data_IF_707982915857
#
_entry.id   IF_707982915857
#
_cell.length_a   1.000
_cell.length_b   1.000
_cell.length_c   1.000
_cell.angle_alpha   90.00
_cell.angle_beta   90.00
_cell.angle_gamma   90.00
#
_symmetry.space_group_name_H-M   'P 1'
#
loop_
_entity.id
_entity.type
_entity.pdbx_description
1 polymer ?
#
# COMPACT_ATOMS: atom_id res chain seq x y z
N UNK A 1 0.12 -75.89 35.07
CA UNK A 1 -0.06 -75.21 36.10
C UNK A 1 0.40 -74.27 35.76
N UNK A 2 0.37 -72.79 34.88
CA UNK A 2 0.70 -71.33 35.17
C UNK A 2 -0.41 -70.39 35.46
N UNK A 3 -0.31 -69.29 35.98
CA UNK A 3 -1.17 -68.41 35.82
C UNK A 3 -0.90 -67.05 34.74
N UNK A 4 -2.06 -66.80 34.11
CA UNK A 4 -2.18 -66.19 32.89
C UNK A 4 -1.82 -64.48 33.48
N UNK A 5 -1.08 -63.84 33.00
CA UNK A 5 -0.47 -61.83 33.34
C UNK A 5 -1.91 -61.15 32.02
N UNK A 6 -2.52 -60.28 32.96
CA UNK A 6 -3.35 -60.01 32.54
C UNK A 6 -2.63 -58.04 31.73
N UNK A 7 -2.12 -57.67 31.31
CA UNK A 7 -1.47 -56.19 30.83
C UNK A 7 -3.08 -55.73 30.79
N UNK A 8 -3.18 -54.23 31.33
CA UNK A 8 -3.24 -52.81 31.51
C UNK A 8 -3.07 -52.30 30.71
N UNK A 9 -3.14 -51.85 29.20
CA UNK A 9 -2.85 -50.40 28.74
C UNK A 9 -3.86 -49.59 28.76
N UNK A 10 -3.12 -48.61 29.62
CA UNK A 10 -3.67 -46.98 30.16
C UNK A 10 -3.04 -46.10 29.17
N UNK A 11 -4.57 -46.02 28.32
CA UNK A 11 -4.68 -44.64 27.10
C UNK A 11 -4.35 -43.33 27.86
N UNK A 12 -3.35 -42.73 27.43
CA UNK A 12 -2.84 -41.59 27.71
C UNK A 12 -3.60 -40.21 27.03
N UNK A 13 -5.15 -39.41 27.43
CA UNK A 13 -4.99 -38.74 26.47
C UNK A 13 -4.76 -37.66 26.48
N UNK A 14 -3.75 -37.14 25.70
CA UNK A 14 -2.83 -35.84 25.14
C UNK A 14 -4.07 -34.84 24.85
N UNK A 15 -4.67 -34.12 25.85
CA UNK A 15 -5.34 -32.89 25.46
C UNK A 15 -4.65 -31.40 24.74
N UNK A 16 -3.99 -31.99 23.26
CA UNK A 16 -3.57 -30.21 23.24
C UNK A 16 -4.52 -28.86 23.34
N UNK A 17 -4.36 -28.85 24.52
CA UNK A 17 -4.95 -27.12 24.90
C UNK A 17 -4.01 -26.40 23.38
N UNK A 18 -4.19 -26.43 22.73
CA UNK A 18 -4.05 -24.67 21.61
C UNK A 18 -4.52 -23.21 22.70
N UNK A 19 -3.07 -22.80 22.41
CA UNK A 19 -3.06 -21.87 22.98
C UNK A 19 -3.44 -20.66 22.06
N UNK A 20 -4.38 -20.23 22.02
CA UNK A 20 -4.34 -19.28 21.08
C UNK A 20 -3.69 -18.09 21.55
N UNK A 21 -2.71 -17.81 20.21
CA UNK A 21 -2.05 -16.55 20.43
C UNK A 21 -2.81 -14.81 20.46
N UNK A 22 -2.15 -14.75 21.68
CA UNK A 22 -2.53 -12.64 21.56
C UNK A 22 -3.11 -12.41 20.32
N UNK A 23 -1.92 -12.26 19.42
CA UNK A 23 -2.33 -11.64 17.86
C UNK A 23 -3.80 -12.12 17.45
N UNK A 24 -3.77 -13.23 17.53
CA UNK A 24 -5.40 -13.72 16.61
C UNK A 24 -6.35 -12.56 17.20
N UNK A 25 -6.38 -12.01 18.64
CA UNK A 25 -7.69 -11.34 19.12
C UNK A 25 -7.83 -10.22 18.88
N UNK A 26 -6.46 -9.82 18.41
CA UNK A 26 -6.05 -8.20 17.88
C UNK A 26 -6.39 -7.76 16.40
N UNK A 27 -6.07 -9.29 15.32
CA UNK A 27 -6.90 -9.25 14.16
C UNK A 27 -8.08 -9.23 13.84
N UNK A 28 -8.90 -10.16 14.69
CA UNK A 28 -10.40 -9.91 14.76
C UNK A 28 -11.23 -9.10 15.33
N UNK A 29 -10.60 -7.91 15.81
CA UNK A 29 -11.15 -6.85 16.72
C UNK A 29 -11.80 -5.71 15.33
N UNK A 30 -11.05 -5.23 14.22
CA UNK A 30 -11.03 -4.93 13.10
C UNK A 30 -11.71 -5.50 12.23
N UNK A 31 -11.94 -6.94 11.79
CA UNK A 31 -12.26 -7.83 11.10
C UNK A 31 -13.55 -7.14 10.05
N UNK A 32 -14.32 -6.59 10.55
CA UNK A 32 -15.73 -6.36 10.76
C UNK A 32 -15.29 -4.99 9.81
N UNK A 33 -14.66 -3.93 10.05
CA UNK A 33 -14.36 -2.80 9.61
C UNK A 33 -13.63 -2.74 8.71
N UNK A 34 -12.98 -4.27 8.56
CA UNK A 34 -12.09 -3.90 7.07
C UNK A 34 -12.80 -4.53 6.09
N UNK A 35 -13.88 -5.42 6.25
CA UNK A 35 -14.77 -5.67 5.37
C UNK A 35 -15.93 -4.76 5.18
N UNK A 36 -15.96 -4.00 6.00
CA UNK A 36 -17.14 -3.18 5.60
C UNK A 36 -16.35 -1.88 4.77
N UNK A 37 -14.85 -1.33 4.83
CA UNK A 37 -14.06 -0.44 3.95
C UNK A 37 -13.74 -0.96 2.57
N UNK A 38 -14.03 -2.68 2.54
CA UNK A 38 -14.14 -2.99 1.25
C UNK A 38 -14.47 -2.74 0.64
N UNK A 39 -16.25 -3.18 1.26
CA UNK A 39 -17.85 -2.98 0.06
C UNK A 39 -17.66 -1.54 -0.23
N UNK A 40 -17.28 -0.72 0.56
CA UNK A 40 -17.12 0.65 0.25
C UNK A 40 -16.43 0.92 -0.91
N UNK A 41 -14.51 1.03 -0.84
CA UNK A 41 -14.16 0.94 -2.11
C UNK A 41 -14.35 0.22 -3.47
N UNK A 42 -15.26 -1.00 -3.40
CA UNK A 42 -15.62 -2.01 -4.50
C UNK A 42 -16.32 -0.75 -5.38
N UNK A 43 -17.93 -0.17 -4.16
CA UNK A 43 -18.82 0.73 -4.60
C UNK A 43 -18.02 1.83 -5.44
N UNK A 44 -16.72 2.61 -4.77
CA UNK A 44 -16.30 3.79 -5.37
C UNK A 44 -15.61 3.32 -6.44
N UNK A 45 -14.86 1.93 -6.74
CA UNK A 45 -14.52 2.02 -7.62
C UNK A 45 -15.31 1.11 -9.22
N UNK A 46 -17.00 1.23 -8.96
CA UNK A 46 -17.74 1.10 -9.98
C UNK A 46 -18.32 2.22 -10.14
N UNK A 47 -18.37 3.22 -9.30
CA UNK A 47 -18.93 4.62 -9.59
C UNK A 47 -17.76 5.48 -10.23
N UNK A 48 -16.40 5.14 -10.10
CA UNK A 48 -15.57 5.83 -11.20
C UNK A 48 -15.02 5.03 -12.26
N UNK A 49 -15.60 3.94 -12.59
CA UNK A 49 -15.20 3.31 -13.81
C UNK A 49 -15.32 3.75 -14.81
N UNK A 50 -16.20 4.82 -15.21
CA UNK A 50 -16.17 5.60 -16.79
C UNK A 50 -14.54 6.58 -16.78
N UNK A 51 -14.07 6.61 -15.90
CA UNK A 51 -13.04 7.75 -15.32
C UNK A 51 -11.81 6.95 -15.50
N UNK A 52 -11.87 5.91 -14.89
CA UNK A 52 -10.70 5.24 -14.57
C UNK A 52 -10.48 3.92 -15.25
N UNK A 53 -11.32 3.55 -15.96
CA UNK A 53 -11.23 2.26 -17.27
C UNK A 53 -11.32 1.27 -15.87
N UNK A 54 -11.37 0.64 -14.63
CA UNK A 54 -11.33 -0.47 -13.73
C UNK A 54 -12.25 -0.12 -12.75
N UNK A 55 -13.75 -0.97 -13.06
CA UNK A 55 -14.94 -1.42 -12.13
C UNK A 55 -14.84 -1.95 -11.01
N UNK A 56 -13.97 -2.72 -11.02
CA UNK A 56 -13.45 -3.57 -9.53
C UNK A 56 -11.75 -3.66 -9.44
N UNK A 57 -11.32 -4.24 -8.47
CA UNK A 57 -9.76 -4.29 -7.82
C UNK A 57 -9.28 -5.69 -8.24
N UNK A 58 -8.00 -5.76 -8.92
CA UNK A 58 -7.78 -7.15 -9.07
C UNK A 58 -7.89 -8.03 -7.49
N UNK A 59 -7.63 -9.24 -7.67
CA UNK A 59 -7.50 -10.25 -6.89
C UNK A 59 -6.44 -9.82 -5.91
N UNK A 60 -5.43 -9.54 -6.17
CA UNK A 60 -4.18 -8.96 -5.72
C UNK A 60 -4.12 -8.09 -5.20
N UNK A 61 -4.86 -6.65 -5.47
CA UNK A 61 -4.69 -5.39 -5.09
C UNK A 61 -6.13 -5.88 -3.88
N UNK A 62 -6.85 -6.12 -3.69
CA UNK A 62 -8.17 -6.80 -3.25
C UNK A 62 -7.82 -7.24 -2.02
N UNK A 63 -6.60 -8.37 -2.30
CA UNK A 63 -5.98 -9.21 -1.10
C UNK A 63 -4.82 -8.23 -0.23
N UNK A 64 -4.50 -7.41 -0.61
CA UNK A 64 -3.31 -7.15 -0.11
C UNK A 64 -4.34 -5.58 1.03
N UNK A 65 -5.21 -4.68 0.12
CA UNK A 65 -6.05 -3.93 0.98
C UNK A 65 -6.67 -4.51 2.17
N UNK A 66 -7.44 -5.86 1.97
CA UNK A 66 -7.22 -6.93 2.90
C UNK A 66 -6.54 -7.28 4.32
N UNK A 67 -4.85 -7.29 3.90
CA UNK A 67 -4.22 -8.00 4.40
C UNK A 67 -3.43 -7.30 5.34
N UNK A 68 -3.22 -6.02 4.95
CA UNK A 68 -2.16 -4.75 5.55
C UNK A 68 -3.47 -4.17 6.78
N UNK A 69 -2.76 -4.17 7.70
CA UNK A 69 -3.57 -3.60 9.16
C UNK A 69 -2.98 -2.01 9.22
N UNK A 70 -4.07 -1.23 8.72
CA UNK A 70 -3.83 0.24 8.42
C UNK A 70 -4.02 0.94 10.20
N UNK A 71 -4.95 0.18 10.68
CA UNK A 71 -4.49 0.77 12.11
C UNK A 71 -2.83 0.97 12.97
N UNK A 72 -1.58 0.35 12.13
CA UNK A 72 -0.84 -0.15 12.47
C UNK A 72 -0.02 1.10 11.67
N UNK A 73 -0.32 2.15 11.03
CA UNK A 73 -0.38 2.76 9.89
C UNK A 73 -0.50 4.59 10.45
N UNK A 74 -1.23 4.52 11.44
CA UNK A 74 -2.49 5.70 11.91
C UNK A 74 -1.76 5.50 13.46
N UNK A 75 -1.46 7.42 13.85
CA UNK A 75 -1.70 7.39 14.99
C UNK A 75 -2.34 6.32 16.20
N UNK A 76 -1.89 6.49 17.28
CA UNK A 76 -2.93 5.36 18.54
C UNK A 76 -3.98 6.07 18.91
N UNK A 77 -4.20 6.88 18.52
CA UNK A 77 -5.51 7.59 19.03
C UNK A 77 -6.26 7.91 17.80
N UNK A 78 -6.12 7.74 16.77
CA UNK A 78 -6.64 7.47 15.48
C UNK A 78 -7.03 5.79 15.13
N UNK A 79 -6.67 4.96 15.81
CA UNK A 79 -6.82 3.77 15.23
C UNK A 79 -7.84 3.40 15.12
N UNK A 80 -9.18 3.59 16.04
CA UNK A 80 -10.59 3.57 15.79
C UNK A 80 -11.17 3.89 14.57
N UNK A 81 -10.41 4.93 13.80
CA UNK A 81 -10.65 5.65 12.67
C UNK A 81 -10.31 5.23 11.15
N UNK A 82 -9.14 3.94 11.92
CA UNK A 82 -8.32 3.42 10.73
C UNK A 82 -9.02 3.03 8.91
N UNK A 83 -9.88 2.92 9.54
CA UNK A 83 -10.88 1.86 9.12
C UNK A 83 -12.21 2.61 8.02
N UNK A 84 -11.94 3.59 8.10
CA UNK A 84 -13.43 4.73 7.59
C UNK A 84 -12.23 5.64 6.03
N UNK A 85 -13.22 5.24 5.24
CA UNK A 85 -12.56 5.80 4.01
C UNK A 85 -12.15 6.93 3.43
N UNK A 86 -11.39 8.07 4.33
CA UNK A 86 -11.21 8.82 3.96
C UNK A 86 -9.62 9.05 4.47
N UNK A 87 -8.70 10.01 4.20
CA UNK A 87 -7.47 10.34 5.01
C UNK A 87 -7.99 10.72 6.38
N UNK A 88 -6.29 10.58 7.23
CA UNK A 88 -6.13 10.98 8.58
C UNK A 88 -5.06 11.61 8.61
N UNK A 89 -4.96 12.65 9.19
CA UNK A 89 -3.89 13.01 10.08
C UNK A 89 -2.38 12.05 10.57
N UNK A 90 -1.39 12.36 10.10
CA UNK A 90 -0.52 11.42 10.51
C UNK A 90 1.12 12.34 11.25
N UNK A 91 0.83 13.65 11.34
CA UNK A 91 1.93 14.39 11.89
C UNK A 91 2.30 15.45 11.21
N UNK A 92 3.51 16.32 10.92
CA UNK A 92 4.45 17.03 9.85
C UNK A 92 3.24 17.66 9.21
N UNK A 93 2.42 17.65 9.03
CA UNK A 93 1.11 18.48 7.99
C UNK A 93 0.88 17.47 7.10
N UNK A 94 0.99 16.12 7.13
CA UNK A 94 0.73 15.09 6.31
C UNK A 94 -0.28 14.07 7.12
N UNK A 95 -1.21 13.67 6.06
CA UNK A 95 -1.61 12.48 5.67
C UNK A 95 -1.74 10.91 5.28
N UNK A 96 -2.19 10.08 5.93
CA UNK A 96 -2.23 8.87 5.43
C UNK A 96 -3.49 9.05 4.42
N UNK A 97 -3.35 8.83 3.40
CA UNK A 97 -4.51 8.37 1.90
C UNK A 97 -5.55 8.17 2.64
N UNK A 98 -6.47 8.15 1.64
CA UNK A 98 -7.73 7.34 2.11
C UNK A 98 -7.63 6.55 1.41
N UNK A 99 -8.56 5.11 2.02
CA UNK A 99 -8.13 4.17 1.17
C UNK A 99 -9.02 3.38 0.03
N UNK A 100 -9.33 4.11 -0.51
CA UNK A 100 -10.11 3.99 -1.95
C UNK A 100 -8.85 4.61 -2.87
N UNK A 101 -8.73 5.52 -2.55
CA UNK A 101 -7.41 6.12 -3.54
C UNK A 101 -6.12 5.54 -3.19
N UNK A 102 -5.58 4.53 -2.08
CA UNK A 102 -4.60 3.90 -2.17
C UNK A 102 -4.84 2.67 -3.01
N UNK A 103 -6.08 1.91 -3.04
CA UNK A 103 -6.17 0.81 -3.97
C UNK A 103 -6.87 1.16 -5.31
N UNK A 104 -7.50 2.31 -6.08
CA UNK A 104 -7.14 3.21 -7.33
C UNK A 104 -5.68 2.76 -7.76
N UNK A 105 -4.65 3.77 -7.08
CA UNK A 105 -3.56 3.83 -7.70
C UNK A 105 -2.68 2.99 -7.54
N UNK A 106 -2.90 1.93 -6.55
CA UNK A 106 -2.56 0.68 -6.80
C UNK A 106 -2.93 -0.41 -7.85
N UNK A 107 -4.49 -0.13 -8.41
CA UNK A 107 -4.79 -0.78 -9.28
C UNK A 107 -4.31 -0.29 -10.68
N UNK A 108 -4.11 1.02 -11.12
CA UNK A 108 -4.11 1.47 -11.83
C UNK A 108 -2.71 1.48 -12.44
N UNK A 109 -1.79 1.20 -11.42
CA UNK A 109 -0.03 0.85 -11.81
C UNK A 109 0.03 -0.37 -12.22
N UNK A 110 -1.13 -1.54 -12.36
CA UNK A 110 -1.16 -3.23 -12.59
C UNK A 110 -0.30 -3.73 -11.84
N UNK A 111 0.28 -3.94 -10.59
CA UNK A 111 1.11 -4.83 -9.90
C UNK A 111 1.23 -6.11 -10.37
N UNK A 112 2.17 -6.87 -10.45
CA UNK A 112 2.64 -8.30 -10.73
C UNK A 112 3.61 -8.86 -9.70
N UNK A 113 3.69 -10.09 -9.28
CA UNK A 113 4.33 -10.28 -8.43
C UNK A 113 6.03 -10.17 -8.32
N UNK A 114 5.96 -10.21 -9.53
CA UNK A 114 8.09 -10.03 -9.95
C UNK A 114 8.08 -8.72 -9.79
N UNK A 115 7.34 -7.72 -9.99
CA UNK A 115 7.62 -6.01 -9.91
C UNK A 115 8.76 -5.68 -9.45
N UNK A 116 9.12 -4.34 -9.44
CA UNK A 116 10.18 -3.86 -8.67
C UNK A 116 9.75 -2.14 -9.15
N UNK A 117 9.29 -1.72 -8.49
CA UNK A 117 8.60 -0.93 -7.58
C UNK A 117 8.99 0.55 -7.05
N UNK A 118 8.87 1.89 -7.17
CA UNK A 118 8.89 2.60 -6.38
C UNK A 118 7.55 3.34 -6.40
N UNK A 119 7.83 3.87 -4.73
CA UNK A 119 6.86 5.22 -4.19
C UNK A 119 7.50 6.23 -3.82
N UNK A 120 6.81 7.36 -4.46
CA UNK A 120 7.29 8.77 -4.11
C UNK A 120 6.47 9.47 -2.59
N UNK A 121 6.73 9.68 -1.14
CA UNK A 121 5.96 10.08 -0.72
C UNK A 121 5.67 8.72 0.62
N UNK A 122 6.41 8.55 1.42
CA UNK A 122 6.39 7.16 2.09
C UNK A 122 5.27 7.48 3.45
N UNK A 123 5.12 8.51 4.20
CA UNK A 123 4.44 8.93 4.78
C UNK A 123 3.91 8.64 5.94
N UNK A 124 2.85 7.31 6.29
CA UNK A 124 2.73 6.70 7.05
C UNK A 124 3.73 5.32 6.99
N UNK A 125 3.91 5.01 5.92
CA UNK A 125 4.26 3.67 5.24
C UNK A 125 3.20 2.52 4.61
N UNK A 126 1.78 2.83 4.93
CA UNK A 126 0.89 2.13 4.47
C UNK A 126 0.88 1.98 2.70
N UNK A 127 1.11 2.40 1.82
CA UNK A 127 1.12 2.70 0.90
C UNK A 127 2.10 1.75 -0.03
N UNK A 128 3.32 1.52 1.08
CA UNK A 128 4.70 0.94 0.89
C UNK A 128 4.10 -0.39 1.15
N UNK A 129 3.32 -0.46 2.52
CA UNK A 129 2.38 -2.02 2.87
C UNK A 129 2.14 -2.46 1.83
N UNK A 130 0.81 -2.13 1.49
CA UNK A 130 0.08 -2.40 0.26
C UNK A 130 0.79 -3.18 -1.23
N UNK A 131 1.84 -1.98 -1.40
CA UNK A 131 2.38 -2.08 -2.66
C UNK A 131 3.43 -3.64 -2.45
N UNK A 132 4.21 -3.98 -0.92
CA UNK A 132 4.58 -5.21 -0.75
C UNK A 132 4.03 -6.44 -0.65
N UNK A 133 2.55 -5.92 -0.46
CA UNK A 133 1.75 -7.50 -0.72
C UNK A 133 1.43 -7.46 -2.04
N UNK A 134 1.73 -6.96 -3.28
CA UNK A 134 1.46 -7.16 -4.65
C UNK A 134 2.40 -7.62 -5.46
N UNK A 135 3.99 -6.79 -5.12
CA UNK A 135 5.29 -6.76 -5.46
C UNK A 135 6.40 -7.69 -4.97
N UNK A 136 7.50 -7.78 -5.93
CA UNK A 136 8.83 -8.90 -5.63
C UNK A 136 9.26 -7.69 -4.40
N UNK A 137 9.52 -6.44 -5.29
CA UNK A 137 10.62 -5.18 -4.04
C UNK A 137 9.74 -3.77 -4.34
N UNK A 138 9.88 -2.73 -3.04
CA UNK A 138 9.35 -1.53 -2.72
C UNK A 138 10.69 -0.80 -2.81
N UNK A 139 10.89 -0.03 -3.45
CA UNK A 139 11.67 1.21 -3.11
C UNK A 139 10.58 2.81 -2.09
N UNK A 140 11.02 2.99 -1.65
CA UNK A 140 10.05 4.49 -0.79
C UNK A 140 11.13 5.70 -0.54
N UNK A 141 10.70 7.15 -0.74
CA UNK A 141 11.26 8.06 -0.55
C UNK A 141 10.50 8.73 0.27
N UNK A 142 11.08 9.18 1.09
CA UNK A 142 10.37 10.41 1.83
C UNK A 142 11.41 11.74 2.59
N UNK A 143 10.79 12.66 2.02
CA UNK A 143 12.08 13.62 2.13
C UNK A 143 11.74 14.40 3.91
N UNK A 144 9.99 14.38 4.70
CA UNK A 144 10.25 14.58 6.00
C UNK A 144 10.58 13.30 6.70
N UNK A 145 11.93 13.53 7.41
CA UNK A 145 12.62 12.31 7.83
C UNK A 145 12.06 12.27 9.59
N UNK A 146 11.29 12.70 10.14
CA UNK A 146 10.56 12.30 10.99
C UNK A 146 9.33 11.23 10.73
N UNK A 147 9.30 11.94 9.32
CA UNK A 147 7.73 10.82 8.63
C UNK A 147 8.82 9.19 8.43
N UNK A 148 9.57 9.63 7.68
CA UNK A 148 10.82 8.56 7.36
C UNK A 148 10.89 7.60 8.06
N UNK A 149 11.22 7.98 9.57
CA UNK A 149 11.38 7.23 10.45
C UNK A 149 10.22 6.17 10.88
N UNK A 150 9.56 6.76 11.49
CA UNK A 150 8.01 6.73 11.75
C UNK A 150 7.25 5.36 11.09
N UNK A 151 8.19 5.25 9.24
CA UNK A 151 7.36 4.21 8.53
C UNK A 151 8.32 3.62 8.67
N UNK A 152 9.53 3.52 8.48
CA UNK A 152 10.58 2.41 8.34
C UNK A 152 10.11 1.72 9.43
N UNK A 153 9.86 2.61 11.17
CA UNK A 153 9.63 1.67 12.20
C UNK A 153 8.67 0.46 12.15
N UNK A 154 7.39 1.32 11.23
CA UNK A 154 5.96 1.24 11.33
C UNK A 154 5.90 -0.76 10.71
N UNK A 155 6.67 -0.23 9.36
CA UNK A 155 6.80 -1.08 8.34
C UNK A 155 7.54 -2.48 8.89
N UNK A 156 8.84 -2.41 9.49
CA UNK A 156 9.79 -3.05 10.19
C UNK A 156 8.98 -4.26 11.24
N UNK A 157 8.05 -3.42 12.63
CA UNK A 157 7.55 -4.07 12.96
C UNK A 157 5.85 -4.64 12.70
N UNK A 158 5.69 -4.36 11.64
CA UNK A 158 4.49 -5.11 10.37
C UNK A 158 5.34 -6.13 9.89
N UNK A 159 6.59 -6.43 9.97
CA UNK A 159 7.12 -7.91 9.03
C UNK A 159 7.70 -7.78 7.31
N UNK A 160 7.19 -6.21 6.83
CA UNK A 160 7.46 -6.10 5.68
C UNK A 160 9.09 -5.84 5.21
N UNK A 161 9.74 -6.89 5.07
CA UNK A 161 11.18 -7.15 4.77
C UNK A 161 11.50 -6.70 2.73
N UNK A 162 10.00 -6.52 2.25
CA UNK A 162 10.75 -6.26 1.01
C UNK A 162 10.68 -5.21 0.53
N UNK A 163 10.59 -4.13 1.75
CA UNK A 163 10.36 -2.86 1.42
C UNK A 163 11.69 -2.29 2.39
N UNK A 164 12.34 -1.11 1.05
CA UNK A 164 13.07 -0.42 1.27
C UNK A 164 13.37 1.07 1.19
N UNK A 165 13.28 1.64 2.51
CA UNK A 165 12.87 3.28 2.79
C UNK A 165 14.25 4.20 2.33
N UNK A 166 14.46 5.40 2.05
CA UNK A 166 15.51 6.53 1.98
C UNK A 166 14.73 7.67 2.19
N UNK A 167 15.57 8.73 2.71
CA UNK A 167 15.21 9.81 3.38
C UNK A 167 15.60 10.37 1.78
N UNK A 168 14.71 11.50 1.04
CA UNK A 168 15.32 12.44 0.00
C UNK A 168 14.30 13.35 -0.68
N UNK A 169 15.00 13.67 -1.61
CA UNK A 169 13.61 14.38 -2.57
C UNK A 169 13.72 13.57 -3.81
N UNK A 170 11.94 13.11 -3.74
CA UNK A 170 11.01 12.66 -4.27
C UNK A 170 10.68 12.91 -6.12
N UNK A 171 11.02 13.91 -6.37
CA UNK A 171 11.46 14.45 -7.70
C UNK A 171 12.43 14.09 -8.31
N UNK A 172 13.61 13.36 -8.23
CA UNK A 172 14.92 12.62 -7.97
C UNK A 172 14.70 11.46 -8.67
N UNK A 173 13.45 10.50 -7.82
CA UNK A 173 13.98 8.93 -8.22
C UNK A 173 14.60 8.49 -6.96
N UNK A 174 15.09 7.47 -7.50
CA UNK A 174 15.90 6.11 -7.13
C UNK A 174 16.93 5.87 -8.16
N UNK A 175 17.51 6.72 -8.59
CA UNK A 175 18.00 5.63 -9.76
C UNK A 175 19.26 4.96 -9.78
N UNK A 176 19.83 4.83 -8.36
CA UNK A 176 20.45 3.55 -8.15
C UNK A 176 19.13 2.18 -8.50
N UNK A 177 18.62 2.27 -7.69
CA UNK A 177 17.55 1.13 -8.38
C UNK A 177 16.93 1.03 -8.98
N UNK A 178 16.50 2.33 -10.10
CA UNK A 178 15.85 2.13 -11.56
C UNK A 178 16.60 1.08 -12.33
N UNK A 179 15.63 0.77 -13.34
CA UNK A 179 14.59 0.74 -13.81
C UNK A 179 13.43 0.29 -13.16
N UNK A 180 12.38 0.66 -13.09
CA UNK A 180 10.78 0.57 -11.92
C UNK A 180 9.75 0.12 -13.41
N UNK A 181 9.30 -1.33 -12.74
CA UNK A 181 8.03 -1.76 -13.46
C UNK A 181 6.81 -0.98 -13.11
N UNK A 182 6.57 -0.09 -12.01
CA UNK A 182 5.97 0.60 -11.55
C UNK A 182 6.08 1.59 -10.68
N UNK A 183 5.88 3.02 -10.82
CA UNK A 183 6.04 3.91 -9.75
C UNK A 183 5.05 4.49 -9.26
N UNK A 184 4.57 5.18 -8.11
CA UNK A 184 3.45 5.61 -7.90
C UNK A 184 3.88 7.32 -6.49
N UNK A 185 3.22 8.44 -6.95
CA UNK A 185 3.44 9.21 -6.16
C UNK A 185 2.62 9.89 -5.13
N UNK A 186 2.39 9.55 -4.10
CA UNK A 186 1.75 10.12 -3.24
C UNK A 186 1.29 11.30 -2.59
N UNK A 187 2.35 12.19 -3.38
CA UNK A 187 2.05 13.92 -2.93
C UNK A 187 1.97 14.26 -4.43
N UNK A 188 1.28 16.06 -4.80
CA UNK A 188 0.76 16.03 -5.73
C UNK A 188 1.93 16.80 -6.25
N UNK A 189 3.15 16.61 -7.09
CA UNK A 189 3.64 17.70 -7.50
C UNK A 189 3.31 18.68 -8.68
N UNK A 190 3.45 20.20 -9.01
CA UNK A 190 2.72 21.01 -9.93
C UNK A 190 2.83 20.38 -11.25
N UNK A 191 3.83 19.87 -11.75
CA UNK A 191 4.28 18.99 -12.91
C UNK A 191 4.57 17.48 -13.01
N UNK A 192 4.38 16.96 -14.38
CA UNK A 192 5.34 15.58 -14.03
C UNK A 192 6.50 15.50 -13.71
N UNK A 193 7.29 15.16 -12.77
CA UNK A 193 8.97 14.83 -12.75
C UNK A 193 9.51 14.16 -13.92
N UNK A 194 10.02 14.55 -14.63
CA UNK A 194 10.59 13.85 -15.80
C UNK A 194 11.51 12.85 -15.38
N UNK A 195 12.42 13.18 -14.58
CA UNK A 195 13.23 11.96 -13.99
C UNK A 195 12.46 10.70 -13.57
N UNK A 196 11.38 10.81 -13.09
CA UNK A 196 10.45 9.62 -13.07
C UNK A 196 9.66 9.02 -13.90
N UNK A 197 9.64 9.34 -15.23
CA UNK A 197 9.08 8.71 -16.87
C UNK A 197 10.40 8.18 -17.05
N UNK A 198 11.73 8.71 -17.15
CA UNK A 198 13.07 7.95 -17.47
C UNK A 198 13.64 7.13 -16.24
N UNK A 199 13.20 6.61 -15.13
CA UNK A 199 13.13 5.45 -14.30
C UNK A 199 12.35 4.25 -14.74
N UNK A 200 11.45 4.29 -15.37
CA UNK A 200 10.75 3.66 -16.32
C UNK A 200 11.28 2.30 -16.84
N UNK A 201 11.08 1.03 -16.80
CA UNK A 201 11.19 0.04 -17.82
C UNK A 201 9.59 0.57 -18.98
N UNK A 202 10.19 -0.04 -19.97
CA UNK A 202 9.65 -0.11 -21.28
C UNK A 202 8.46 -1.16 -20.86
N UNK A 203 6.93 -0.67 -20.84
CA UNK A 203 5.57 -1.07 -20.51
C UNK A 203 5.46 -0.64 -18.79
N UNK A 204 6.39 0.11 -18.56
CA UNK A 204 6.03 0.58 -16.80
C UNK A 204 4.93 1.87 -17.01
N UNK A 205 4.31 2.12 -15.30
CA UNK A 205 3.45 2.88 -15.42
C UNK A 205 3.72 4.15 -14.27
N UNK A 206 3.56 5.17 -14.34
CA UNK A 206 3.83 5.97 -13.18
C UNK A 206 2.22 6.37 -13.00
N UNK A 207 1.66 6.65 -11.74
CA UNK A 207 0.51 7.12 -11.77
C UNK A 207 1.04 7.86 -10.04
N UNK A 208 0.54 8.84 -10.47
CA UNK A 208 0.87 10.70 -10.15
C UNK A 208 -0.44 11.81 -9.88
N UNK A 209 -0.96 12.54 -8.70
CA UNK A 209 -1.67 13.54 -9.02
C UNK A 209 -1.00 14.48 -9.32
N UNK A 210 -1.00 15.18 -10.21
CA UNK A 210 -0.77 16.58 -10.92
C UNK A 210 -1.69 17.81 -10.67
N UNK A 211 -1.70 18.89 -10.46
CA UNK A 211 -1.83 20.18 -10.27
C UNK A 211 -1.68 20.81 -9.23
N UNK A 212 -2.11 22.56 -9.02
CA UNK A 212 -1.35 23.60 -8.10
C UNK A 212 -1.72 23.27 -6.72
N UNK A 213 -0.51 23.70 -5.77
CA UNK A 213 -1.01 23.51 -4.20
C UNK A 213 -2.39 23.95 -4.08
N UNK A 214 -2.73 22.98 -3.02
CA UNK A 214 -4.31 23.39 -2.05
C UNK A 214 -5.49 23.83 -3.03
N UNK A 215 -5.39 23.39 -4.25
CA UNK A 215 -6.70 23.09 -5.80
C UNK A 215 -6.86 21.75 -5.43
N UNK A 216 -7.73 20.95 -6.40
CA UNK A 216 -7.86 19.93 -6.99
C UNK A 216 -6.59 19.35 -8.13
N UNK A 217 -6.31 18.41 -8.16
CA UNK A 217 -5.54 18.18 -9.16
C UNK A 217 -6.13 16.95 -9.41
N UNK A 218 -5.56 16.56 -10.58
CA UNK A 218 -5.93 15.15 -11.92
C UNK A 218 -5.03 14.27 -11.51
N UNK A 219 -5.60 12.88 -11.43
CA UNK A 219 -4.63 11.84 -11.53
C UNK A 219 -4.66 11.43 -12.44
N UNK A 220 -3.07 11.24 -12.61
CA UNK A 220 -2.72 10.83 -14.19
C UNK A 220 -2.08 9.23 -14.00
N UNK A 221 -2.64 8.74 -14.97
CA UNK A 221 -1.51 7.58 -15.89
C UNK A 221 -0.99 7.82 -16.64
N UNK A 222 0.60 7.63 -16.65
CA UNK A 222 1.54 7.61 -17.79
C UNK A 222 2.29 6.11 -17.81
N UNK A 223 1.92 5.80 -18.90
CA UNK A 223 2.52 5.05 -19.32
C UNK A 223 4.28 5.11 -20.42
N UNK A 224 5.48 4.28 -20.01
CA UNK A 224 6.58 4.16 -21.09
C UNK A 224 6.06 3.22 -22.10
N UNK A 225 5.69 3.36 -22.76
CA UNK A 225 5.40 2.03 -23.96
C UNK A 225 6.51 1.39 -24.71
N UNK A 226 6.50 0.17 -25.05
CA UNK A 226 7.93 -0.28 -25.56
C UNK A 226 8.49 0.01 -26.84
N UNK A 227 7.73 0.87 -27.39
CA UNK A 227 8.03 1.35 -28.68
C UNK A 227 8.68 3.04 -28.30
N UNK A 228 9.46 3.13 -27.00
CA UNK A 228 9.70 4.47 -26.75
C UNK A 228 9.13 5.62 -26.34
N UNK A 229 7.50 5.21 -26.98
CA UNK A 229 6.54 6.76 -26.35
C UNK A 229 5.70 6.73 -25.36
N UNK A 230 5.66 7.71 -25.14
CA UNK A 230 4.90 7.95 -23.38
C UNK A 230 3.81 8.59 -23.99
N UNK A 231 2.69 7.49 -23.26
CA UNK A 231 1.00 7.99 -23.34
C UNK A 231 0.57 8.35 -21.77
N UNK A 232 -0.34 9.43 -21.50
CA UNK A 232 -0.71 9.75 -20.96
C UNK A 232 -2.03 10.05 -20.43
N UNK A 233 -2.97 9.58 -19.85
CA UNK A 233 -4.14 9.16 -19.23
C UNK A 233 -4.50 9.87 -18.10
N UNK A 234 -5.47 11.14 -17.81
CA UNK A 234 -6.58 11.68 -16.76
C UNK A 234 -7.19 10.42 -16.69
N UNK A 235 -7.56 10.58 -15.04
CA UNK A 235 -8.67 9.55 -14.54
C UNK A 235 -9.48 10.58 -13.79
N UNK A 236 -9.62 10.37 -12.39
CA UNK A 236 -10.48 11.57 -11.44
C UNK A 236 -9.81 12.47 -11.28
N UNK A 237 -10.48 13.22 -10.63
CA UNK A 237 -10.03 14.85 -9.63
C UNK A 237 -9.61 14.27 -8.17
N UNK A 238 -8.55 14.72 -8.09
CA UNK A 238 -8.19 14.30 -6.49
C UNK A 238 -7.63 15.27 -5.83
N UNK A 239 -7.09 14.88 -4.44
CA UNK A 239 -6.51 16.19 -3.81
C UNK A 239 -5.50 15.26 -2.51
N UNK A 240 -4.09 16.21 -2.66
CA UNK A 240 -2.92 15.46 -1.99
C UNK A 240 -2.77 16.96 -1.10
N UNK A 241 -1.56 16.28 -0.74
CA UNK A 241 -0.41 17.32 0.14
C UNK A 241 0.36 17.66 -1.21
N UNK A 242 1.33 18.41 -1.30
CA UNK A 242 2.79 19.47 -2.20
C UNK A 242 3.56 18.21 -2.14
N UNK A 243 3.82 17.54 -3.02
CA UNK A 243 6.00 16.91 -3.20
C UNK A 243 6.17 18.35 -3.46
N UNK A 244 7.09 18.16 -1.99
CA UNK A 244 8.09 19.29 -1.79
C UNK A 244 9.39 18.89 -2.11
N UNK A 245 10.02 19.69 -2.26
CA UNK A 245 11.78 19.61 -2.28
C UNK A 245 12.80 20.09 -0.64
#
# INVERSE_FOLDING_TARGET
>A
MTPSRRLWLRAAALSLAGALSPRGLAQDRYAAARESLLREIESDMRATARDTGHPALSAVVRRAIATVARERFVPSHLAAHAYENRPLPIGEGQTISQPFIVALMTELMQPKPDHVVLEVGTGSGYQAAVLAECVAKVYSIEIVAPLAQRARAALDAAGYRNVETRIGDGYLGWPEAAPFDGIIVTAAPDHVPPRLIEQLKPGGRLVVPVGPHRATQELLVIEAGRDGRVTTRRTIAVRFVPLTR
#
